data_IF_751119016157
#
_entry.id   IF_751119016157
#
_cell.length_a   1.000
_cell.length_b   1.000
_cell.length_c   1.000
_cell.angle_alpha   90.00
_cell.angle_beta   90.00
_cell.angle_gamma   90.00
#
_symmetry.space_group_name_H-M   'P 1'
#
loop_
_entity.id
_entity.type
_entity.pdbx_description
1 polymer ?
#
# COMPACT_ATOMS: atom_id res chain seq x y z
N UNK A 1 -11.49 -22.57 1.63
CA UNK A 1 -10.82 -22.70 0.24
C UNK A 1 -10.84 -23.91 -0.07
N UNK A 2 -9.59 -24.20 1.17
CA UNK A 2 -8.47 -25.23 0.89
C UNK A 2 -8.91 -26.90 1.51
N UNK A 3 -10.63 -27.21 1.88
CA UNK A 3 -11.01 -27.85 2.21
C UNK A 3 -11.42 -28.90 1.10
N UNK A 4 -11.70 -30.47 1.31
CA UNK A 4 -12.25 -31.29 0.48
C UNK A 4 -13.76 -31.06 -0.36
N UNK A 5 -14.45 -30.55 0.35
CA UNK A 5 -15.46 -30.00 0.01
C UNK A 5 -15.46 -28.59 -1.41
N UNK A 6 -14.87 -27.30 -1.27
CA UNK A 6 -14.39 -26.35 -1.43
C UNK A 6 -13.85 -27.13 -2.85
N UNK A 7 -13.03 -27.78 -2.88
CA UNK A 7 -12.23 -28.44 -4.34
C UNK A 7 -13.35 -28.86 -5.16
N UNK A 8 -14.00 -30.27 -4.44
CA UNK A 8 -14.46 -30.91 -5.09
C UNK A 8 -15.95 -29.85 -5.95
N UNK A 9 -16.74 -28.68 -5.07
CA UNK A 9 -17.31 -27.41 -5.59
C UNK A 9 -16.85 -26.99 -6.40
N UNK A 10 -15.65 -26.40 -6.76
CA UNK A 10 -14.84 -25.43 -7.63
C UNK A 10 -14.98 -26.48 -9.10
N UNK A 11 -14.27 -27.84 -8.91
CA UNK A 11 -14.37 -28.89 -9.69
C UNK A 11 -15.80 -29.04 -10.69
N UNK A 12 -16.89 -29.06 -10.06
CA UNK A 12 -17.82 -29.38 -10.28
C UNK A 12 -18.82 -28.27 -11.35
N UNK A 13 -18.60 -26.69 -10.12
CA UNK A 13 -18.80 -25.08 -10.86
C UNK A 13 -17.84 -25.89 -12.58
N UNK A 14 -16.64 -25.37 -12.78
CA UNK A 14 -15.78 -25.46 -13.74
C UNK A 14 -16.29 -26.58 -15.13
N UNK A 15 -16.86 -27.69 -14.63
CA UNK A 15 -17.42 -28.55 -15.29
C UNK A 15 -18.45 -28.59 -15.61
N UNK A 16 -19.57 -27.73 -15.30
CA UNK A 16 -20.82 -27.02 -15.46
C UNK A 16 -20.92 -25.69 -16.29
N UNK A 17 -19.63 -25.02 -16.05
CA UNK A 17 -19.28 -23.62 -17.02
C UNK A 17 -18.84 -24.21 -18.46
N UNK A 18 -18.02 -25.09 -18.45
CA UNK A 18 -17.57 -25.65 -19.59
C UNK A 18 -18.99 -26.61 -20.59
N UNK A 19 -19.54 -27.55 -19.74
CA UNK A 19 -20.95 -28.15 -20.23
C UNK A 19 -21.39 -26.77 -21.35
N UNK A 20 -21.92 -25.23 -20.44
CA UNK A 20 -22.70 -24.60 -20.83
C UNK A 20 -22.35 -24.00 -22.41
N UNK A 21 -20.60 -23.89 -22.17
CA UNK A 21 -20.15 -22.93 -23.29
C UNK A 21 -20.19 -24.19 -24.61
N UNK A 22 -20.03 -25.26 -24.30
CA UNK A 22 -20.20 -26.02 -25.29
C UNK A 22 -21.55 -26.27 -25.67
N UNK A 23 -22.75 -26.95 -24.78
CA UNK A 23 -23.88 -27.03 -25.09
C UNK A 23 -24.57 -25.45 -26.17
N UNK A 24 -23.87 -24.42 -25.75
CA UNK A 24 -24.21 -23.36 -26.28
C UNK A 24 -23.36 -23.13 -27.44
N UNK A 25 -22.52 -23.60 -27.84
CA UNK A 25 -21.58 -24.08 -29.44
C UNK A 25 -22.38 -25.15 -29.87
N UNK A 26 -22.88 -26.08 -29.91
CA UNK A 26 -23.62 -26.98 -30.57
C UNK A 26 -25.16 -26.95 -30.42
N UNK A 27 -25.74 -25.65 -30.09
CA UNK A 27 -27.11 -25.57 -30.31
C UNK A 27 -27.32 -24.99 -31.36
N UNK A 28 -28.55 -25.32 -32.15
CA UNK A 28 -28.70 -24.46 -33.46
C UNK A 28 -29.43 -23.19 -32.88
N UNK A 29 -28.81 -22.24 -33.73
CA UNK A 29 -28.91 -20.43 -33.48
C UNK A 29 -30.01 -20.06 -34.38
N UNK A 30 -30.78 -20.77 -34.97
CA UNK A 30 -31.20 -20.01 -36.36
C UNK A 30 -31.99 -18.72 -35.68
N UNK A 31 -33.22 -19.55 -34.61
CA UNK A 31 -34.40 -18.08 -33.85
C UNK A 31 -33.79 -17.31 -32.93
N UNK A 32 -32.25 -16.87 -32.76
CA UNK A 32 -31.89 -15.65 -32.12
C UNK A 32 -31.00 -14.70 -32.55
N UNK A 33 -31.32 -13.67 -32.34
CA UNK A 33 -30.97 -12.36 -32.90
C UNK A 33 -29.33 -12.52 -32.49
N UNK A 34 -28.52 -11.98 -33.44
CA UNK A 34 -27.12 -11.78 -33.65
C UNK A 34 -26.52 -11.49 -32.28
N UNK A 35 -27.12 -10.44 -32.07
CA UNK A 35 -26.50 -9.40 -30.54
C UNK A 35 -26.30 -10.32 -29.46
N UNK A 36 -27.73 -11.43 -29.06
CA UNK A 36 -27.72 -12.18 -28.27
C UNK A 36 -26.68 -13.16 -27.97
N UNK A 37 -26.61 -13.70 -29.44
CA UNK A 37 -25.71 -14.60 -29.54
C UNK A 37 -23.97 -14.24 -29.02
N UNK A 38 -23.89 -12.92 -29.95
CA UNK A 38 -22.48 -12.53 -29.16
C UNK A 38 -22.55 -12.20 -27.64
N UNK A 39 -23.44 -11.74 -27.04
CA UNK A 39 -23.31 -11.45 -25.92
C UNK A 39 -23.21 -12.85 -24.72
N UNK A 40 -23.69 -13.72 -25.40
CA UNK A 40 -23.44 -14.81 -24.84
C UNK A 40 -22.29 -16.02 -24.67
N UNK A 41 -21.72 -15.75 -26.29
CA UNK A 41 -20.43 -15.88 -26.30
C UNK A 41 -19.26 -15.20 -25.21
N UNK A 42 -19.75 -14.01 -25.45
CA UNK A 42 -18.47 -12.93 -24.73
C UNK A 42 -18.72 -13.25 -23.20
N UNK A 43 -19.60 -13.90 -22.84
CA UNK A 43 -20.03 -13.81 -21.21
C UNK A 43 -19.43 -15.42 -21.16
N UNK A 44 -19.66 -16.44 -21.85
CA UNK A 44 -19.76 -17.69 -21.28
C UNK A 44 -18.17 -18.19 -21.59
N UNK A 45 -17.49 -17.26 -22.35
CA UNK A 45 -16.01 -17.66 -22.62
C UNK A 45 -15.35 -16.50 -21.85
N UNK A 46 -15.58 -15.38 -21.03
CA UNK A 46 -15.10 -14.92 -20.39
C UNK A 46 -15.42 -15.08 -19.11
N UNK A 47 -16.18 -15.88 -18.86
CA UNK A 47 -16.73 -17.02 -17.60
C UNK A 47 -15.87 -18.06 -17.36
N UNK A 48 -15.62 -18.94 -18.55
CA UNK A 48 -14.23 -19.65 -18.82
C UNK A 48 -13.38 -19.56 -18.22
N UNK A 49 -12.91 -18.41 -19.06
CA UNK A 49 -11.51 -17.94 -18.93
C UNK A 49 -11.07 -17.70 -17.59
N UNK A 50 -12.14 -16.90 -16.62
CA UNK A 50 -11.65 -16.50 -15.43
C UNK A 50 -11.91 -17.98 -14.61
N UNK A 51 -12.89 -18.71 -14.89
CA UNK A 51 -12.78 -19.78 -13.93
C UNK A 51 -11.87 -20.91 -14.04
N UNK A 52 -11.15 -20.69 -15.25
CA UNK A 52 -10.01 -21.20 -15.78
C UNK A 52 -8.24 -20.86 -14.96
N UNK A 53 -8.23 -19.85 -15.00
CA UNK A 53 -7.34 -19.03 -14.38
C UNK A 53 -7.40 -19.48 -12.82
N UNK A 54 -8.61 -19.12 -12.45
CA UNK A 54 -8.97 -19.45 -10.92
C UNK A 54 -8.73 -20.80 -10.34
N UNK A 55 -8.92 -21.91 -11.28
CA UNK A 55 -8.46 -23.13 -11.17
C UNK A 55 -6.71 -23.11 -10.79
N UNK A 56 -5.84 -22.86 -12.12
CA UNK A 56 -4.78 -22.90 -11.98
C UNK A 56 -3.91 -21.89 -10.68
N UNK A 57 -5.00 -21.00 -10.51
CA UNK A 57 -3.73 -20.45 -9.20
C UNK A 57 -4.31 -20.68 -8.45
N UNK A 58 -5.07 -21.79 -8.04
CA UNK A 58 -5.64 -22.96 -6.71
C UNK A 58 -4.70 -24.10 -6.89
N UNK A 59 -4.13 -24.59 -8.12
CA UNK A 59 -3.52 -25.59 -8.43
C UNK A 59 -2.17 -25.19 -8.30
N UNK A 60 -1.75 -24.10 -8.46
CA UNK A 60 -0.30 -23.59 -8.52
C UNK A 60 -0.36 -23.14 -6.82
N UNK A 61 -1.10 -23.10 -5.74
CA UNK A 61 -1.06 -22.36 -4.40
C UNK A 61 -0.12 -23.16 -3.67
N UNK A 62 0.76 -22.86 -2.97
CA UNK A 62 1.50 -23.55 -1.65
C UNK A 62 0.94 -24.42 -1.29
N UNK A 63 -0.54 -24.39 -0.16
CA UNK A 63 -0.93 -25.08 -0.19
C UNK A 63 -2.35 -26.27 -0.51
N UNK A 64 -2.08 -25.68 -1.52
CA UNK A 64 -2.49 -26.88 -2.95
C UNK A 64 -1.51 -27.99 -2.96
N UNK A 65 -0.44 -27.97 -3.39
CA UNK A 65 1.13 -28.47 -3.75
C UNK A 65 1.61 -29.49 -2.47
N UNK A 66 1.34 -28.66 -1.49
CA UNK A 66 1.22 -29.10 -0.27
C UNK A 66 0.50 -30.53 0.78
N UNK A 67 -0.62 -30.04 0.32
CA UNK A 67 -1.99 -30.99 0.57
C UNK A 67 -1.86 -31.99 -0.47
N UNK A 68 -1.65 -31.83 -1.72
CA UNK A 68 -1.36 -33.14 -2.73
C UNK A 68 -0.16 -33.74 -2.53
N UNK A 69 0.99 -32.98 -2.52
CA UNK A 69 1.75 -34.04 -2.06
C UNK A 69 2.36 -34.64 -0.90
N UNK A 70 1.23 -34.38 0.57
CA UNK A 70 1.15 -34.85 1.73
C UNK A 70 0.18 -36.04 1.44
N UNK A 71 -1.24 -36.06 0.56
CA UNK A 71 -2.02 -36.99 0.10
C UNK A 71 -1.11 -37.93 -0.66
N UNK A 72 -0.87 -37.81 -1.60
CA UNK A 72 0.14 -39.06 -2.57
C UNK A 72 1.27 -39.59 -1.63
N UNK A 73 1.77 -38.48 -0.64
CA UNK A 73 2.83 -40.03 0.30
C UNK A 73 1.91 -41.10 1.28
N UNK A 74 1.09 -40.10 1.71
CA UNK A 74 -0.38 -40.84 2.00
C UNK A 74 -0.81 -42.25 1.69
N UNK A 75 -1.70 -42.13 0.46
CA UNK A 75 -1.53 -43.09 -0.87
C UNK A 75 -0.83 -44.17 -1.02
N UNK A 76 0.48 -43.90 -0.95
CA UNK A 76 1.59 -45.01 -1.62
C UNK A 76 1.88 -44.74 -2.45
N UNK A 77 1.22 -43.63 -3.58
CA UNK A 77 1.12 -43.30 -4.82
C UNK A 77 2.40 -42.35 -5.01
N UNK A 78 3.41 -42.27 -4.63
CA UNK A 78 4.53 -41.04 -4.96
C UNK A 78 5.48 -41.86 -5.97
N UNK A 79 4.57 -42.63 -7.09
CA UNK A 79 6.13 -42.60 -8.01
C UNK A 79 6.97 -41.40 -8.45
N UNK A 80 8.29 -41.52 -8.19
CA UNK A 80 8.82 -40.41 -9.15
C UNK A 80 8.71 -40.28 -10.36
N UNK A 81 8.27 -40.77 -11.34
CA UNK A 81 8.30 -41.14 -12.64
C UNK A 81 7.42 -40.29 -13.08
N UNK A 82 6.00 -40.35 -12.42
CA UNK A 82 4.80 -39.53 -12.42
C UNK A 82 4.75 -38.19 -13.27
N UNK A 83 3.87 -37.95 -14.45
CA UNK A 83 4.00 -36.35 -14.64
C UNK A 83 3.67 -35.01 -13.64
N UNK A 84 2.88 -36.02 -12.56
CA UNK A 84 1.86 -35.27 -11.60
C UNK A 84 3.39 -34.46 -10.62
N UNK A 85 4.26 -35.82 -10.03
CA UNK A 85 5.78 -35.39 -9.42
C UNK A 85 6.45 -34.18 -10.05
N UNK A 86 6.95 -34.49 -11.35
CA UNK A 86 7.45 -33.82 -12.33
C UNK A 86 7.09 -32.48 -12.10
N UNK A 87 5.45 -32.73 -12.10
CA UNK A 87 4.88 -31.13 -12.13
C UNK A 87 4.90 -30.24 -11.12
N UNK A 88 4.75 -31.07 -10.01
CA UNK A 88 4.79 -30.20 -8.68
C UNK A 88 6.07 -30.40 -8.17
N UNK A 89 6.92 -30.75 -8.60
CA UNK A 89 8.65 -30.36 -8.51
C UNK A 89 9.23 -29.48 -9.00
N UNK A 90 8.49 -29.03 -10.57
CA UNK A 90 8.32 -28.07 -11.46
C UNK A 90 8.13 -26.70 -10.71
N UNK A 91 7.03 -26.80 -9.89
CA UNK A 91 6.16 -25.83 -9.28
C UNK A 91 6.85 -25.21 -8.03
N UNK A 92 7.56 -26.39 -7.41
CA UNK A 92 7.85 -26.16 -6.06
C UNK A 92 9.26 -25.48 -6.29
N UNK A 93 10.21 -25.79 -7.32
CA UNK A 93 11.75 -25.25 -7.85
C UNK A 93 11.35 -23.63 -8.59
N UNK A 94 10.29 -23.97 -8.77
CA UNK A 94 9.85 -22.35 -9.32
C UNK A 94 9.67 -21.50 -7.98
N UNK A 95 10.66 -21.67 -7.32
CA UNK A 95 11.29 -20.34 -6.08
C UNK A 95 10.36 -18.78 -6.90
N UNK A 96 9.37 -18.21 -7.26
CA UNK A 96 8.85 -16.86 -7.48
C UNK A 96 8.89 -16.82 -5.90
N UNK A 97 9.39 -15.88 -5.61
CA UNK A 97 9.60 -14.89 -4.23
C UNK A 97 7.87 -14.58 -4.12
N UNK A 98 7.48 -15.23 -2.79
CA UNK A 98 6.59 -15.07 -2.72
C UNK A 98 5.28 -13.03 -2.51
N UNK A 99 6.60 -12.50 -2.48
CA UNK A 99 6.29 -10.59 -2.58
C UNK A 99 7.38 -10.92 -3.46
N UNK A 100 6.56 -9.42 -4.63
CA UNK A 100 6.78 -9.12 -5.42
C UNK A 100 8.09 -8.15 -4.94
N UNK A 101 9.28 -8.12 -3.76
CA UNK A 101 9.21 -7.03 -3.74
C UNK A 101 8.73 -5.48 -3.71
N UNK A 102 8.00 -5.38 -4.34
CA UNK A 102 7.23 -4.00 -4.61
C UNK A 102 6.00 -3.56 -3.77
N UNK A 103 5.49 -2.14 -3.47
CA UNK A 103 4.85 -1.56 -2.83
C UNK A 103 3.93 -0.94 -4.15
N UNK A 104 2.91 -0.67 -3.49
CA UNK A 104 1.87 0.02 -4.53
C UNK A 104 2.27 1.60 -3.90
N UNK A 105 2.46 2.89 -4.75
CA UNK A 105 2.21 4.04 -4.77
C UNK A 105 1.28 4.73 -5.41
N UNK A 106 0.18 5.94 -4.77
CA UNK A 106 -0.57 6.20 -4.75
C UNK A 106 -0.22 8.07 -4.25
N UNK A 107 -0.35 9.13 -4.95
CA UNK A 107 0.21 10.29 -4.85
C UNK A 107 -1.63 11.43 -4.94
N UNK A 108 -1.57 12.31 -4.12
CA UNK A 108 -2.82 13.16 -4.07
C UNK A 108 -2.71 13.82 -5.23
N UNK A 109 -1.61 14.93 -5.42
CA UNK A 109 -1.26 15.80 -6.31
C UNK A 109 -1.42 15.67 -7.65
N UNK A 110 -1.06 14.03 -8.24
CA UNK A 110 -0.74 13.67 -9.40
C UNK A 110 -2.47 12.76 -9.78
N UNK A 111 -2.85 12.48 -8.47
CA UNK A 111 -4.60 11.89 -8.91
C UNK A 111 -5.35 13.12 -9.25
N UNK A 112 -5.34 14.85 -8.76
CA UNK A 112 -6.18 15.75 -8.77
C UNK A 112 -5.78 16.11 -10.48
N UNK A 113 -4.46 16.19 -10.60
CA UNK A 113 -4.37 16.61 -12.30
C UNK A 113 -4.37 15.57 -13.41
N UNK A 114 -4.32 14.40 -12.83
CA UNK A 114 -4.84 13.77 -13.94
C UNK A 114 -6.33 13.58 -14.46
N UNK A 115 -6.71 13.88 -15.81
CA UNK A 115 -7.81 13.34 -15.98
C UNK A 115 -8.54 11.79 -16.01
N UNK A 116 -9.56 11.07 -16.05
CA UNK A 116 -9.95 10.13 -16.32
C UNK A 116 -9.65 9.97 -17.97
N UNK A 117 -9.43 8.52 -18.18
CA UNK A 117 -9.27 8.45 -19.79
C UNK A 117 -10.84 8.16 -20.31
N UNK A 118 -11.09 9.00 -21.75
CA UNK A 118 -12.29 8.86 -21.91
C UNK A 118 -13.56 7.45 -21.83
N UNK A 119 -12.32 6.16 -22.40
CA UNK A 119 -12.58 5.01 -22.55
C UNK A 119 -13.52 4.39 -20.51
N UNK A 120 -12.61 4.91 -19.88
CA UNK A 120 -12.64 4.37 -18.53
C UNK A 120 -14.01 4.82 -18.04
N UNK A 121 -15.02 5.77 -18.65
CA UNK A 121 -16.29 6.61 -18.51
C UNK A 121 -17.12 5.71 -18.93
N UNK A 122 -17.15 4.83 -20.25
CA UNK A 122 -18.16 4.10 -20.22
C UNK A 122 -17.95 3.32 -19.29
N UNK A 123 -17.14 2.32 -19.34
CA UNK A 123 -17.12 1.34 -18.44
C UNK A 123 -17.52 1.66 -16.59
N UNK A 124 -16.92 2.87 -15.65
CA UNK A 124 -17.36 2.93 -14.86
C UNK A 124 -18.88 3.00 -14.87
N UNK A 125 -19.69 3.95 -15.74
CA UNK A 125 -20.92 4.13 -16.13
C UNK A 125 -21.93 2.49 -15.73
N UNK A 126 -21.36 1.45 -16.42
CA UNK A 126 -21.96 -0.46 -16.08
C UNK A 126 -21.37 -0.53 -14.98
N UNK A 127 -20.42 -0.67 -14.27
CA UNK A 127 -19.80 -1.01 -13.01
C UNK A 127 -20.39 -0.13 -11.64
N UNK A 128 -20.92 0.92 -12.23
CA UNK A 128 -21.21 2.00 -10.92
C UNK A 128 -20.60 1.88 -9.39
N UNK A 129 -19.45 2.11 -9.61
CA UNK A 129 -18.11 2.18 -9.11
C UNK A 129 -17.00 3.44 -9.20
N UNK A 130 -17.54 4.09 -9.51
CA UNK A 130 -16.71 5.09 -10.52
C UNK A 130 -15.04 5.78 -8.97
N UNK A 131 -15.66 5.98 -8.40
CA UNK A 131 -14.25 6.42 -7.55
C UNK A 131 -13.21 5.27 -7.02
N UNK A 132 -13.81 3.92 -6.29
CA UNK A 132 -12.80 2.61 -6.31
C UNK A 132 -11.84 2.52 -7.34
N UNK A 133 -12.47 2.64 -9.32
CA UNK A 133 -11.75 1.98 -10.16
C UNK A 133 -10.45 3.41 -10.47
N UNK A 134 -11.23 4.79 -10.04
CA UNK A 134 -9.90 5.88 -10.33
C UNK A 134 -8.74 5.70 -9.54
N UNK A 135 -9.25 5.14 -8.23
CA UNK A 135 -7.81 5.32 -7.36
C UNK A 135 -7.29 4.16 -7.67
N UNK A 136 -7.61 2.84 -8.45
CA UNK A 136 -6.99 1.56 -8.46
C UNK A 136 -6.07 1.83 -9.87
N UNK A 137 -6.78 2.70 -10.75
CA UNK A 137 -6.11 3.38 -12.44
C UNK A 137 -4.89 4.07 -11.86
N UNK A 138 -4.85 4.79 -11.05
CA UNK A 138 -4.09 6.28 -10.36
C UNK A 138 -2.86 5.26 -9.71
N UNK A 139 -2.79 4.06 -9.55
CA UNK A 139 -2.13 3.32 -8.30
C UNK A 139 -1.14 3.17 -9.37
N UNK A 140 0.15 2.70 -9.23
CA UNK A 140 1.55 2.52 -9.45
C UNK A 140 2.27 1.37 -8.96
N UNK A 141 3.12 1.12 -8.83
CA UNK A 141 3.95 -0.10 -8.36
C UNK A 141 5.99 0.96 -8.52
N UNK A 142 6.58 0.58 -7.43
CA UNK A 142 7.79 0.73 -7.39
C UNK A 142 8.51 -0.36 -6.47
N UNK A 143 9.64 -0.73 -6.97
CA UNK A 143 10.24 -1.19 -6.13
C UNK A 143 10.71 -0.89 -4.36
N UNK A 144 10.94 -2.23 -3.75
CA UNK A 144 11.40 -1.71 -2.28
C UNK A 144 13.19 -2.42 -2.23
N UNK A 145 13.32 -1.39 -2.81
CA UNK A 145 15.24 -1.88 -3.06
C UNK A 145 16.30 -1.54 -1.32
N UNK A 146 17.15 -2.45 -1.75
CA UNK A 146 18.07 -2.59 -0.44
C UNK A 146 18.27 -1.14 0.34
N UNK A 147 18.79 -0.31 -0.08
CA UNK A 147 18.49 1.28 0.44
C UNK A 147 17.31 1.26 1.31
N UNK A 148 15.72 1.17 0.74
CA UNK A 148 15.03 1.44 1.80
C UNK A 148 14.63 0.27 2.63
N UNK A 149 15.35 -1.13 2.34
CA UNK A 149 15.17 -1.78 3.66
C UNK A 149 15.94 -1.45 4.72
N UNK A 150 17.10 -1.35 4.17
CA UNK A 150 17.71 -0.96 5.17
C UNK A 150 17.61 0.12 6.17
N UNK A 151 16.75 1.44 5.81
CA UNK A 151 16.85 2.60 6.32
C UNK A 151 15.52 2.30 7.16
N UNK A 152 14.83 1.54 6.88
CA UNK A 152 13.08 1.17 7.56
C UNK A 152 13.87 0.51 8.95
N UNK A 153 14.69 -0.89 8.36
CA UNK A 153 15.21 -1.27 9.43
C UNK A 153 16.22 -0.83 10.62
N UNK A 154 16.94 0.03 10.00
CA UNK A 154 18.06 0.78 11.29
C UNK A 154 17.32 2.26 11.78
N UNK A 155 16.02 2.62 11.46
CA UNK A 155 15.32 3.40 12.27
C UNK A 155 14.22 2.48 13.15
N UNK A 156 13.88 1.39 12.66
CA UNK A 156 12.69 0.77 14.17
C UNK A 156 14.16 -0.27 14.90
N UNK A 157 15.45 -0.24 14.31
CA UNK A 157 16.53 -0.82 15.11
C UNK A 157 16.67 0.56 16.40
N UNK A 158 16.90 1.49 15.62
CA UNK A 158 16.92 2.64 16.50
C UNK A 158 16.20 3.23 17.53
N UNK A 159 14.87 2.78 16.97
CA UNK A 159 13.33 3.04 18.14
C UNK A 159 13.59 1.55 19.02
N UNK A 160 13.89 0.62 18.87
CA UNK A 160 13.84 -0.19 19.82
C UNK A 160 14.84 -0.38 20.79
N UNK A 161 16.29 -0.03 20.03
CA UNK A 161 16.73 0.47 21.60
C UNK A 161 16.75 1.58 22.88
N UNK A 162 16.11 2.68 22.20
CA UNK A 162 15.26 3.45 22.79
C UNK A 162 14.30 3.30 24.20
N UNK A 163 14.12 2.03 23.97
CA UNK A 163 13.41 1.57 25.39
C UNK A 163 13.74 0.78 26.18
N UNK A 164 13.45 0.94 27.55
CA UNK A 164 14.48 -0.03 28.33
C UNK A 164 13.39 -0.61 29.41
N UNK A 165 12.36 -0.49 29.11
CA UNK A 165 10.49 -1.24 29.65
C UNK A 165 9.77 -1.63 28.48
N UNK A 166 8.60 -1.76 29.56
CA UNK A 166 7.51 -2.49 28.32
C UNK A 166 6.64 -1.45 28.43
N UNK A 167 6.21 -0.20 29.48
CA UNK A 167 5.65 1.18 29.16
C UNK A 167 5.93 2.00 28.04
N UNK A 168 7.73 2.21 28.40
CA UNK A 168 8.47 2.68 27.05
C UNK A 168 8.05 2.53 25.74
N UNK A 169 7.87 0.50 25.84
CA UNK A 169 8.01 0.16 24.09
C UNK A 169 6.33 0.66 24.04
N UNK A 170 5.33 0.77 24.81
CA UNK A 170 3.84 0.76 24.44
C UNK A 170 4.26 2.36 24.12
N UNK A 171 4.35 3.28 24.67
CA UNK A 171 4.18 4.24 24.76
C UNK A 171 5.14 4.83 23.25
N UNK A 172 6.25 4.15 22.65
CA UNK A 172 6.93 4.62 21.44
C UNK A 172 6.21 3.53 20.39
N UNK A 173 5.71 2.75 20.42
CA UNK A 173 4.57 2.25 19.51
C UNK A 173 3.24 3.08 19.29
N UNK A 174 3.16 4.11 20.27
CA UNK A 174 1.60 4.71 19.87
C UNK A 174 2.35 5.85 18.99
N UNK A 175 3.76 6.41 19.11
CA UNK A 175 3.98 7.75 18.50
C UNK A 175 3.49 7.35 16.75
N UNK A 176 3.62 8.88 16.36
CA UNK A 176 2.97 8.82 14.90
C UNK A 176 4.17 10.07 14.50
N UNK A 177 5.64 10.12 14.68
CA UNK A 177 6.10 11.27 14.15
C UNK A 177 7.07 11.84 15.79
N UNK A 178 6.03 12.05 16.23
CA UNK A 178 6.04 12.84 17.40
C UNK A 178 8.07 12.60 18.51
N UNK A 179 7.56 11.05 18.61
CA UNK A 179 9.36 11.03 19.01
C UNK A 179 10.43 10.83 18.25
N UNK A 180 10.51 10.96 16.84
CA UNK A 180 11.52 11.22 16.07
C UNK A 180 11.75 13.33 15.88
N UNK A 181 10.45 14.11 16.13
CA UNK A 181 10.77 15.38 16.35
C UNK A 181 11.05 15.68 17.77
N UNK A 182 10.93 14.81 18.96
CA UNK A 182 11.65 15.11 20.16
C UNK A 182 12.80 14.98 19.89
N UNK A 183 12.68 13.73 19.32
CA UNK A 183 14.80 13.04 19.29
C UNK A 183 15.60 14.34 18.29
N UNK A 184 14.96 14.61 17.23
CA UNK A 184 15.84 15.47 16.11
C UNK A 184 15.65 17.36 17.06
N UNK A 185 14.97 17.61 17.95
CA UNK A 185 14.53 18.72 18.94
C UNK A 185 14.10 19.53 17.81
N UNK A 186 13.01 19.26 17.45
CA UNK A 186 11.67 19.73 16.12
C UNK A 186 10.48 19.49 16.95
N UNK A 187 10.12 19.14 17.74
CA UNK A 187 8.90 19.18 18.61
C UNK A 187 8.17 20.48 18.92
N UNK A 188 8.78 21.51 19.39
CA UNK A 188 8.24 22.92 19.49
C UNK A 188 7.80 23.15 18.03
N UNK A 189 8.37 23.11 16.83
CA UNK A 189 8.69 23.87 15.82
C UNK A 189 7.47 22.55 15.08
N UNK A 190 7.36 21.62 15.08
CA UNK A 190 6.39 20.79 13.95
C UNK A 190 5.78 19.65 15.15
N UNK A 191 5.27 19.73 15.94
CA UNK A 191 4.37 18.90 17.05
C UNK A 191 3.02 18.90 16.23
N UNK A 192 2.81 20.72 16.05
CA UNK A 192 1.53 20.47 15.66
C UNK A 192 1.23 19.43 14.29
N UNK A 193 1.57 19.22 13.93
CA UNK A 193 1.99 18.24 12.56
C UNK A 193 1.50 17.10 12.36
N UNK A 194 1.53 16.42 13.84
CA UNK A 194 2.12 15.10 14.21
C UNK A 194 1.22 14.50 15.47
N UNK A 195 0.93 15.84 16.41
CA UNK A 195 -0.21 15.84 17.29
C UNK A 195 -1.69 15.40 16.98
N UNK A 196 -1.93 16.11 15.81
CA UNK A 196 -3.20 15.65 15.11
C UNK A 196 -3.69 14.51 15.01
N UNK A 197 -5.20 13.72 14.80
CA UNK A 197 -5.92 12.71 14.52
C UNK A 197 -4.22 12.13 13.09
N UNK A 198 -4.42 10.80 13.46
CA UNK A 198 -3.58 10.29 12.05
C UNK A 198 -3.61 10.17 10.81
N UNK A 199 -4.99 10.34 10.29
CA UNK A 199 -4.71 10.23 9.28
C UNK A 199 -5.11 11.79 8.75
N UNK A 200 -5.26 12.91 9.54
CA UNK A 200 -4.87 14.26 9.48
C UNK A 200 -3.32 14.41 8.87
N UNK A 201 -2.34 13.65 10.34
CA UNK A 201 -1.22 14.08 10.19
C UNK A 201 -0.26 13.53 8.91
N UNK A 202 -1.00 12.61 8.80
CA UNK A 202 -0.86 11.27 7.48
C UNK A 202 -0.94 11.98 6.35
N UNK A 203 -2.13 12.66 5.83
CA UNK A 203 -2.33 13.41 4.43
C UNK A 203 -2.19 14.72 4.45
N UNK A 204 -1.59 15.44 5.71
CA UNK A 204 -0.66 16.21 5.80
C UNK A 204 1.10 16.33 5.48
N UNK A 205 1.60 15.42 6.25
CA UNK A 205 2.55 14.93 6.08
C UNK A 205 3.18 14.34 4.17
N UNK A 206 1.96 13.90 3.58
CA UNK A 206 2.43 13.64 2.47
C UNK A 206 1.77 14.52 1.37
N UNK A 207 1.32 15.46 1.31
CA UNK A 207 1.21 16.77 0.51
C UNK A 207 2.38 17.90 0.81
N UNK A 208 2.78 17.57 2.04
CA UNK A 208 4.14 18.66 2.21
C UNK A 208 5.50 17.46 1.69
N UNK A 209 5.69 16.66 2.13
CA UNK A 209 6.76 15.77 1.36
C UNK A 209 6.95 15.85 -0.23
N UNK A 210 5.44 15.53 -0.77
CA UNK A 210 5.12 16.33 -2.48
C UNK A 210 5.64 17.59 -2.99
N UNK A 211 5.12 18.39 -2.19
CA UNK A 211 5.65 19.47 -2.39
C UNK A 211 6.85 20.06 -2.06
N UNK A 212 7.66 19.32 -1.18
CA UNK A 212 9.25 19.57 -1.06
C UNK A 212 9.80 18.75 -2.16
N UNK A 213 9.69 17.53 -2.57
CA UNK A 213 10.29 16.97 -3.42
C UNK A 213 10.76 17.49 -4.28
N UNK A 214 10.54 18.55 -5.28
CA UNK A 214 11.23 19.21 -6.54
C UNK A 214 11.74 20.46 -6.61
N UNK A 215 11.93 21.27 -5.16
CA UNK A 215 12.50 22.67 -5.24
C UNK A 215 13.94 22.66 -5.57
N UNK A 216 14.67 22.15 -5.13
CA UNK A 216 16.13 22.02 -4.82
C UNK A 216 16.61 21.95 -6.59
N UNK A 217 15.86 21.32 -7.25
CA UNK A 217 16.17 20.38 -8.30
C UNK A 217 16.66 21.71 -10.08
N UNK A 218 15.93 22.80 -9.10
CA UNK A 218 15.47 23.97 -10.25
C UNK A 218 16.35 24.97 -9.80
N UNK A 219 16.67 25.77 -8.55
CA UNK A 219 16.99 26.91 -7.91
C UNK A 219 18.79 26.64 -8.19
N UNK A 220 19.14 25.06 -8.07
CA UNK A 220 20.52 25.17 -8.46
C UNK A 220 20.47 24.06 -9.66
N UNK A 221 21.35 24.76 -10.77
CA UNK A 221 21.02 24.41 -11.99
C UNK A 221 22.44 22.99 -12.17
N UNK A 222 22.61 21.92 -11.10
CA UNK A 222 23.38 21.34 -10.90
C UNK A 222 22.87 20.27 -11.58
N UNK A 223 23.39 19.97 -12.83
CA UNK A 223 23.30 18.73 -13.53
C UNK A 223 23.60 17.55 -12.57
N UNK A 224 22.87 16.57 -13.08
CA UNK A 224 23.34 15.13 -12.10
C UNK A 224 24.89 14.64 -12.23
N UNK A 225 25.58 15.48 -11.51
CA UNK A 225 26.86 15.15 -11.18
C UNK A 225 27.22 15.36 -9.87
N UNK A 226 26.98 14.63 -8.98
CA UNK A 226 27.32 13.95 -7.51
C UNK A 226 26.93 11.91 -8.08
N UNK A 227 27.25 11.57 -8.97
CA UNK A 227 27.79 9.99 -8.93
C UNK A 227 28.92 10.14 -8.44
N UNK A 228 29.29 9.74 -7.12
CA UNK A 228 30.04 9.02 -5.84
C UNK A 228 29.84 9.48 -4.48
N UNK A 229 29.09 9.36 -4.09
CA UNK A 229 28.65 8.93 -2.55
C UNK A 229 27.89 8.00 -2.36
N UNK A 230 28.55 6.52 -1.28
CA UNK A 230 27.12 5.47 -0.77
C UNK A 230 26.30 6.06 0.21
N UNK A 231 25.94 7.32 -0.02
CA UNK A 231 24.91 8.11 1.13
C UNK A 231 23.35 7.66 0.52
N UNK A 232 22.64 6.86 1.31
CA UNK A 232 21.24 6.90 1.48
C UNK A 232 20.21 8.12 0.66
N UNK A 233 19.95 8.17 -0.29
CA UNK A 233 18.95 9.01 -0.53
C UNK A 233 17.38 9.16 0.05
N UNK A 234 17.68 9.61 0.88
CA UNK A 234 16.32 9.92 2.02
C UNK A 234 15.29 10.70 1.25
N UNK A 235 15.59 11.50 0.42
CA UNK A 235 14.76 12.05 -0.77
C UNK A 235 13.68 10.77 -1.54
N UNK A 236 14.53 10.59 -1.90
CA UNK A 236 13.72 9.30 -2.80
C UNK A 236 12.73 8.15 -1.85
N UNK A 237 13.29 8.00 -0.97
CA UNK A 237 12.56 6.59 0.32
C UNK A 237 11.76 7.60 1.29
N UNK A 238 11.68 8.81 1.62
CA UNK A 238 10.97 9.45 1.66
C UNK A 238 9.53 9.52 0.93
N UNK A 239 9.56 9.85 -0.13
CA UNK A 239 8.22 9.48 -1.34
C UNK A 239 7.69 8.52 -1.11
N UNK A 240 8.81 7.54 -1.48
CA UNK A 240 8.14 6.21 -1.76
C UNK A 240 7.22 5.61 -0.44
N UNK A 241 7.78 6.07 0.39
CA UNK A 241 6.90 5.38 2.10
C UNK A 241 5.82 6.67 2.08
N UNK A 242 5.89 7.66 1.46
CA UNK A 242 5.07 8.42 1.58
C UNK A 242 3.56 8.21 0.91
N UNK A 243 3.90 7.92 -0.83
CA UNK A 243 3.61 7.77 -1.55
C UNK A 243 2.56 6.03 -1.43
N UNK A 244 3.50 5.48 -0.82
CA UNK A 244 3.28 3.90 -0.28
C UNK A 244 1.83 4.22 0.91
N UNK A 245 1.55 5.02 1.81
CA UNK A 245 1.06 5.14 3.06
C UNK A 245 -0.11 6.27 3.07
N UNK A 246 0.03 6.97 1.52
CA UNK A 246 -1.41 7.20 1.10
C UNK A 246 -2.73 6.35 0.16
N UNK A 247 -1.56 5.30 -0.48
CA UNK A 247 -2.54 4.29 -1.10
C UNK A 247 -2.75 3.50 -0.05
N UNK A 248 -2.03 3.03 1.17
CA UNK A 248 -2.78 2.25 1.91
C UNK A 248 -4.18 2.90 2.64
N UNK A 249 -4.39 4.12 2.38
CA UNK A 249 -5.30 4.92 3.22
C UNK A 249 -6.32 5.49 2.47
N UNK A 250 -6.10 5.39 1.02
CA UNK A 250 -7.18 5.71 -0.13
C UNK A 250 -7.70 4.28 -0.59
N UNK A 251 -6.89 3.45 -1.20
CA UNK A 251 -7.38 2.23 -1.80
C UNK A 251 -7.70 1.13 -1.50
N UNK A 252 -6.54 0.65 0.67
CA UNK A 252 -6.71 -0.58 0.83
C UNK A 252 -6.99 -0.01 2.76
N UNK A 253 -8.14 0.89 2.92
CA UNK A 253 -8.30 1.48 4.59
C UNK A 253 -8.40 0.06 5.43
N UNK A 254 -8.82 -0.67 5.27
CA UNK A 254 -9.11 -2.11 6.06
C UNK A 254 -7.46 -2.04 6.60
N UNK A 255 -6.53 -1.99 6.01
CA UNK A 255 -4.98 -2.24 6.25
C UNK A 255 -4.52 -0.97 7.35
N UNK A 256 -5.11 0.22 7.53
CA UNK A 256 -5.50 1.16 8.16
C UNK A 256 -6.01 0.88 9.34
N UNK A 257 -6.08 1.74 10.31
CA UNK A 257 -6.58 1.59 11.90
C UNK A 257 -8.08 1.29 11.62
N UNK A 258 -8.82 1.09 13.24
CA UNK A 258 -10.23 1.46 13.06
C UNK A 258 -11.04 2.82 12.56
N UNK A 259 -10.62 3.97 12.31
CA UNK A 259 -10.62 5.28 11.83
C UNK A 259 -10.72 5.56 10.99
N UNK A 260 -10.71 3.79 9.73
CA UNK A 260 -10.46 4.80 8.29
C UNK A 260 -11.56 5.59 8.02
N UNK A 261 -12.62 5.92 8.20
CA UNK A 261 -14.06 6.31 7.62
C UNK A 261 -13.48 8.03 7.60
N UNK A 262 -13.30 8.48 9.03
CA UNK A 262 -12.57 9.88 9.16
C UNK A 262 -11.53 10.55 8.02
N UNK A 263 -10.29 9.72 7.87
CA UNK A 263 -9.78 10.35 6.90
C UNK A 263 -9.88 10.00 5.50
N UNK A 264 -11.11 9.23 4.44
CA UNK A 264 -11.65 9.23 3.90
C UNK A 264 -12.16 10.61 3.18
N UNK A 265 -13.26 11.29 4.49
CA UNK A 265 -13.76 12.14 4.19
C UNK A 265 -12.76 13.30 4.36
N UNK A 266 -11.71 13.05 5.10
CA UNK A 266 -10.63 14.17 4.98
C UNK A 266 -10.02 14.27 3.50
N UNK A 267 -9.51 13.21 3.17
CA UNK A 267 -9.09 12.73 1.51
C UNK A 267 -10.06 13.67 0.50
N UNK A 268 -10.90 13.36 0.55
CA UNK A 268 -12.17 14.15 -0.02
C UNK A 268 -12.13 15.25 0.22
N UNK A 269 -12.52 16.15 0.86
CA UNK A 269 -11.98 17.46 1.18
C UNK A 269 -11.18 18.25 0.37
N UNK A 270 -9.91 17.18 0.63
CA UNK A 270 -8.83 17.78 0.05
C UNK A 270 -8.83 17.43 -0.78
N UNK A 271 -8.82 17.23 -1.50
CA UNK A 271 -9.07 16.85 -3.17
C UNK A 271 -9.93 17.38 -3.98
N UNK A 272 -10.81 17.98 -2.97
CA UNK A 272 -12.04 18.85 -3.82
C UNK A 272 -11.21 20.12 -3.76
N UNK A 273 -10.73 20.51 -2.37
CA UNK A 273 -9.67 21.79 -2.48
C UNK A 273 -8.60 22.42 -3.56
N UNK A 274 -7.47 20.82 -3.61
CA UNK A 274 -6.88 20.62 -4.64
C UNK A 274 -7.14 21.16 -6.22
N UNK A 275 -8.61 20.29 -6.57
CA UNK A 275 -9.52 20.76 -7.66
C UNK A 275 -9.48 21.91 -8.06
N UNK A 276 -9.98 22.48 -7.18
CA UNK A 276 -10.54 24.31 -7.29
C UNK A 276 -9.13 25.04 -7.33
N UNK A 277 -8.24 24.41 -6.89
CA UNK A 277 -6.74 25.22 -6.57
C UNK A 277 -6.12 25.21 -8.00
N UNK A 278 -6.08 24.01 -8.30
CA UNK A 278 -5.37 23.72 -9.51
C UNK A 278 -6.11 24.38 -11.22
N UNK A 279 -5.36 25.21 -11.89
CA UNK A 279 -6.21 25.38 -13.12
C UNK A 279 -6.41 23.88 -13.93
N UNK A 280 -7.52 23.92 -14.76
CA UNK A 280 -7.44 22.77 -15.53
C UNK A 280 -6.55 23.20 -16.85
N UNK A 281 -5.50 22.21 -16.99
CA UNK A 281 -4.50 22.43 -18.07
C UNK A 281 -4.43 21.07 -18.48
N UNK A 282 -3.57 21.16 -19.54
CA UNK A 282 -3.22 20.00 -20.89
C UNK A 282 -1.68 19.57 -20.73
N UNK A 283 -0.99 20.85 -19.15
CA UNK A 283 0.27 20.65 -20.27
C UNK A 283 1.14 19.18 -19.73
N UNK A 284 2.12 18.60 -20.01
CA UNK A 284 2.74 17.64 -19.56
C UNK A 284 4.08 18.02 -18.17
N UNK A 285 4.20 19.41 -17.86
CA UNK A 285 4.60 20.15 -16.80
C UNK A 285 3.28 20.33 -15.51
N UNK A 286 2.52 19.61 -15.52
CA UNK A 286 1.11 20.13 -14.77
C UNK A 286 1.56 20.21 -13.33
N UNK A 287 2.44 18.82 -12.95
CA UNK A 287 2.56 18.80 -11.72
C UNK A 287 3.57 19.56 -11.03
N UNK A 288 4.51 19.74 -11.86
CA UNK A 288 5.64 21.11 -11.07
C UNK A 288 5.28 22.51 -10.74
N UNK A 289 4.29 22.85 -11.99
CA UNK A 289 3.83 24.18 -11.77
C UNK A 289 2.75 23.96 -10.62
N UNK A 290 2.03 22.96 -10.47
CA UNK A 290 0.78 22.75 -9.18
C UNK A 290 2.22 22.84 -7.94
N UNK A 291 2.98 22.29 -7.83
CA UNK A 291 3.68 22.48 -6.98
C UNK A 291 4.50 23.69 -6.74
N UNK A 292 4.90 24.57 -7.23
CA UNK A 292 5.07 25.87 -7.42
C UNK A 292 3.79 26.51 -7.22
N UNK A 293 2.84 26.38 -7.27
CA UNK A 293 1.54 27.87 -7.61
C UNK A 293 1.13 27.28 -5.75
N UNK A 294 1.41 25.87 -4.94
CA UNK A 294 1.30 25.56 -3.83
C UNK A 294 2.10 26.76 -2.73
N UNK A 295 3.28 26.10 -3.52
CA UNK A 295 4.33 27.39 -2.60
C UNK A 295 4.51 28.62 -2.60
N UNK A 296 3.80 29.15 -3.41
CA UNK A 296 3.92 31.23 -4.09
C UNK A 296 2.57 31.24 -3.00
N UNK A 297 1.92 30.33 -2.46
CA UNK A 297 0.62 30.60 -1.66
C UNK A 297 1.55 31.12 -0.27
N UNK A 298 0.97 32.32 0.09
CA UNK A 298 0.87 33.30 0.75
C UNK A 298 0.13 32.68 2.32
N UNK A 299 0.80 32.45 3.41
CA UNK A 299 0.32 32.01 4.79
C UNK A 299 0.77 33.31 5.38
N UNK A 300 -0.33 34.30 5.45
CA UNK A 300 -0.14 35.38 6.27
C UNK A 300 -1.32 35.29 7.43
N UNK A 301 -1.76 34.27 7.33
CA UNK A 301 -2.96 34.03 8.30
C UNK A 301 -3.13 32.37 8.08
N UNK A 302 -3.20 31.72 9.53
CA UNK A 302 -3.43 30.76 9.76
C UNK A 302 -4.01 29.61 8.99
N UNK A 303 -3.51 29.06 8.18
CA UNK A 303 -4.98 27.89 7.53
C UNK A 303 -6.68 27.47 8.59
N UNK A 304 -6.15 27.56 9.42
CA UNK A 304 -7.40 26.97 10.40
C UNK A 304 -8.28 27.83 10.54
N UNK A 305 -7.79 29.52 10.47
CA UNK A 305 -9.11 30.55 10.56
C UNK A 305 -9.90 30.76 9.15
N UNK A 306 -9.18 30.38 8.16
CA UNK A 306 -9.78 30.39 7.02
C UNK A 306 -10.79 29.78 5.99
N UNK A 307 -10.39 28.11 6.71
CA UNK A 307 -11.32 26.94 6.43
C UNK A 307 -12.51 26.93 6.97
N UNK A 308 -12.91 27.42 7.61
CA UNK A 308 -14.38 27.29 8.32
C UNK A 308 -14.97 25.90 8.93
N UNK A 309 -15.86 25.75 9.33
CA UNK A 309 -16.08 24.44 10.05
C UNK A 309 -16.62 23.49 8.99
N UNK A 310 -16.55 23.96 7.76
CA UNK A 310 -17.37 23.26 6.95
C UNK A 310 -16.36 22.12 5.90
N UNK A 311 -15.13 22.44 5.76
CA UNK A 311 -14.09 21.85 5.45
C UNK A 311 -12.94 20.71 6.15
N UNK A 312 -12.95 19.91 5.83
CA UNK A 312 -11.20 19.25 6.83
C UNK A 312 -10.59 19.24 6.38
N UNK A 313 -10.27 19.76 5.10
CA UNK A 313 -9.23 19.80 4.20
C UNK A 313 -7.68 20.37 4.61
N UNK A 314 -6.89 19.55 4.34
CA UNK A 314 -5.19 19.48 5.32
C UNK A 314 -4.04 20.35 3.75
N UNK A 315 -4.57 20.54 2.81
CA UNK A 315 -3.96 21.37 1.75
C UNK A 315 -3.03 22.58 2.42
N UNK A 316 -3.47 23.25 2.54
CA UNK A 316 -2.86 24.81 3.17
C UNK A 316 -2.07 24.62 4.36
N UNK A 317 -3.02 23.49 5.48
CA UNK A 317 -1.87 23.49 6.76
C UNK A 317 -0.98 22.58 6.24
N UNK A 318 -0.72 21.60 5.12
CA UNK A 318 0.78 21.09 3.93
C UNK A 318 1.36 22.03 3.91
N UNK A 319 0.95 23.10 2.97
CA UNK A 319 1.82 23.99 2.66
C UNK A 319 2.61 24.68 3.66
N UNK A 320 2.10 24.73 4.68
CA UNK A 320 2.71 25.48 6.03
C UNK A 320 3.74 24.59 6.71
N UNK A 321 3.37 23.35 6.58
CA UNK A 321 4.35 21.94 7.14
C UNK A 321 5.40 22.44 6.33
N UNK A 322 5.81 22.09 4.94
CA UNK A 322 6.12 21.87 3.73
C UNK A 322 7.07 23.44 3.90
N UNK A 323 6.47 24.54 4.23
CA UNK A 323 7.53 25.52 4.35
C UNK A 323 8.51 25.57 5.39
N UNK A 324 7.72 25.20 6.61
CA UNK A 324 8.76 24.99 7.87
C UNK A 324 9.69 23.92 7.60
N UNK A 325 9.31 23.26 7.18
CA UNK A 325 10.33 21.54 6.74
C UNK A 325 11.82 22.43 5.47
N UNK A 326 11.21 23.37 4.47
CA UNK A 326 12.52 23.75 3.67
C UNK A 326 13.18 24.41 4.74
N UNK A 327 13.16 25.29 6.14
CA UNK A 327 13.86 25.81 6.66
C UNK A 327 15.07 24.83 6.94
N UNK A 328 14.45 23.67 7.29
CA UNK A 328 15.72 22.58 8.06
C UNK A 328 16.63 22.06 7.20
N UNK A 329 17.98 22.01 7.74
CA UNK A 329 19.18 21.56 7.34
C UNK A 329 19.07 19.68 6.81
N UNK A 330 18.49 19.46 7.63
CA UNK A 330 18.81 17.64 7.25
C UNK A 330 17.21 17.24 6.83
N UNK A 331 16.77 18.26 6.68
CA UNK A 331 14.57 17.60 6.00
C UNK A 331 14.49 16.67 5.67
N UNK A 332 15.15 15.63 4.71
CA UNK A 332 15.17 14.99 4.15
C UNK A 332 15.62 13.60 5.10
N UNK A 333 15.92 13.47 5.81
CA UNK A 333 16.18 12.45 7.12
C UNK A 333 15.31 12.62 7.77
N UNK A 334 15.05 14.13 8.35
CA UNK A 334 13.89 13.81 9.48
C UNK A 334 12.64 13.73 8.60
N UNK A 335 12.13 13.95 7.22
CA UNK A 335 10.97 13.24 6.92
C UNK A 335 10.90 12.01 6.70
N UNK A 336 12.19 11.35 6.77
CA UNK A 336 12.03 9.81 6.28
C UNK A 336 11.82 9.59 7.28
N UNK A 337 12.34 10.07 8.92
CA UNK A 337 12.14 9.28 9.83
C UNK A 337 10.82 9.20 10.27
N UNK A 338 9.95 10.37 9.91
CA UNK A 338 8.62 10.73 10.30
C UNK A 338 7.78 9.64 9.52
N UNK A 339 8.53 9.18 8.90
CA UNK A 339 7.22 8.28 7.67
C UNK A 339 7.59 6.97 8.06
N UNK A 340 8.77 6.54 8.49
CA UNK A 340 8.87 5.32 9.27
C UNK A 340 8.31 5.24 10.31
N UNK A 341 7.99 6.05 11.23
CA UNK A 341 7.52 6.00 12.36
C UNK A 341 6.33 6.13 12.03
N UNK A 342 5.45 6.63 11.27
CA UNK A 342 3.98 6.59 10.97
C UNK A 342 3.70 5.41 10.51
N UNK A 343 4.71 4.77 9.08
CA UNK A 343 4.48 2.78 8.69
C UNK A 343 4.37 2.31 9.72
N UNK A 344 5.24 2.59 10.65
CA UNK A 344 5.50 1.18 12.10
C UNK A 344 4.28 1.65 12.98
N UNK A 345 3.53 2.44 13.18
CA UNK A 345 2.32 2.96 13.65
C UNK A 345 1.33 2.14 13.17
N UNK A 346 1.50 2.51 11.89
CA UNK A 346 0.13 1.64 10.70
C UNK A 346 0.37 0.08 11.11
N UNK A 347 1.70 -0.25 10.85
CA UNK A 347 2.08 -1.81 11.17
C UNK A 347 1.58 -2.80 12.47
N UNK A 348 1.53 -1.82 13.93
CA UNK A 348 1.12 -2.18 14.70
C UNK A 348 -0.39 -1.89 15.22
N UNK A 349 -1.23 -0.80 14.41
CA UNK A 349 -2.46 -0.68 14.46
C UNK A 349 -3.41 -1.17 13.37
N UNK A 350 -2.66 -2.01 12.61
CA UNK A 350 -3.44 -2.73 11.38
C UNK A 350 -3.76 -4.54 12.18
N UNK A 351 -5.06 -4.50 12.26
CA UNK A 351 -5.97 -6.03 12.40
C UNK A 351 -4.78 -6.95 12.11
N UNK A 352 -4.60 -8.58 12.57
CA UNK A 352 -3.79 -9.36 11.80
C UNK A 352 -4.79 -10.26 11.60
N UNK A 353 -6.00 -9.99 11.09
CA UNK A 353 -6.84 -10.35 10.00
C UNK A 353 -7.00 -9.38 9.03
N UNK A 354 -6.71 -8.57 8.65
CA UNK A 354 -6.24 -7.55 7.70
C UNK A 354 -4.29 -7.81 6.99
N UNK A 355 -3.81 -8.04 7.87
CA UNK A 355 -2.37 -8.73 7.36
C UNK A 355 -2.40 -9.82 7.06
N UNK A 356 -3.47 -10.83 7.26
CA UNK A 356 -3.36 -12.61 7.20
C UNK A 356 -4.23 -12.44 5.58
N UNK A 357 -5.30 -11.22 5.00
CA UNK A 357 -5.57 -11.74 3.92
C UNK A 357 -4.44 -11.12 2.99
N UNK A 358 -3.89 -9.91 3.15
CA UNK A 358 -2.91 -9.52 2.26
C UNK A 358 -1.76 -10.77 2.52
N UNK A 359 -1.47 -11.26 2.97
CA UNK A 359 -0.39 -12.71 2.71
C UNK A 359 -1.02 -13.91 1.95
N UNK A 360 -2.24 -13.96 2.01
CA UNK A 360 -2.76 -15.04 1.14
C UNK A 360 -2.74 -14.34 -0.98
N UNK A 361 -2.49 -12.74 -0.45
CA UNK A 361 -2.36 -12.22 -2.02
C UNK A 361 -0.76 -11.67 -2.09
N UNK A 362 -0.22 -12.33 -1.67
CA UNK A 362 1.37 -12.28 -2.56
C UNK A 362 1.95 -11.06 -1.19
N UNK A 363 1.21 -10.96 -0.15
CA UNK A 363 2.00 -9.77 1.15
C UNK A 363 2.09 -8.71 0.65
N UNK A 364 2.47 -7.79 1.42
CA UNK A 364 2.58 -6.23 1.61
C UNK A 364 3.56 -5.68 2.65
N UNK A 365 4.65 -4.69 1.95
CA UNK A 365 5.27 -4.15 2.65
C UNK A 365 5.07 -3.77 4.07
N UNK A 366 3.69 -3.24 4.75
CA UNK A 366 3.31 -3.34 5.66
C UNK A 366 3.38 -4.42 6.59
N UNK A 367 3.20 -5.55 6.51
CA UNK A 367 3.68 -6.99 6.96
C UNK A 367 4.59 -7.23 7.06
N UNK A 368 5.76 -6.92 6.42
CA UNK A 368 6.65 -7.19 6.73
C UNK A 368 7.44 -6.27 8.04
N UNK A 369 6.60 -4.99 8.01
CA UNK A 369 7.44 -4.30 8.73
C UNK A 369 6.35 -4.19 10.34
N UNK A 370 5.64 -4.99 10.44
CA UNK A 370 4.90 -6.06 11.56
C UNK A 370 5.86 -6.56 11.81
N UNK A 371 6.17 -8.05 10.77
CA UNK A 371 7.10 -8.78 11.30
C UNK A 371 8.34 -8.11 12.14
N UNK A 372 9.15 -7.36 11.36
CA UNK A 372 10.26 -6.79 11.92
C UNK A 372 9.86 -6.09 13.37
N UNK A 373 8.88 -5.36 13.95
CA UNK A 373 8.92 -4.76 14.81
C UNK A 373 8.51 -5.39 15.63
N UNK A 374 8.03 -6.97 15.44
CA UNK A 374 7.20 -7.83 16.86
C UNK A 374 9.46 -8.68 17.45
N UNK A 375 9.81 -8.85 16.00
CA UNK A 375 11.15 -9.27 16.28
C UNK A 375 12.05 -8.15 16.91
N UNK A 376 11.98 -7.27 17.05
CA UNK A 376 12.83 -5.79 17.27
C UNK A 376 12.13 -5.94 19.32
N UNK A 377 11.63 -6.35 19.37
CA UNK A 377 10.53 -6.30 20.59
C UNK A 377 9.18 -4.93 20.75
N UNK A 378 9.07 -4.66 19.34
CA UNK A 378 8.12 -3.18 19.19
C UNK A 378 6.87 -4.14 18.87
N UNK A 379 6.10 -3.81 19.89
CA UNK A 379 4.39 -4.15 19.63
C UNK A 379 3.77 -4.49 21.03
N UNK A 380 2.94 -3.57 21.00
CA UNK A 380 1.55 -3.55 22.10
C UNK A 380 1.16 -5.07 22.45
N UNK A 381 0.90 -6.11 21.35
CA UNK A 381 0.29 -7.33 21.35
C UNK A 381 1.32 -8.45 21.99
N UNK A 382 2.21 -8.27 22.17
CA UNK A 382 3.79 -8.87 22.75
C UNK A 382 4.31 -8.29 24.13
N UNK A 383 3.93 -7.67 24.59
CA UNK A 383 4.24 -7.41 25.44
C UNK A 383 3.17 -8.11 26.48
N UNK A 384 3.62 -9.21 26.91
CA UNK A 384 4.06 -10.47 27.80
C UNK A 384 4.06 -9.78 29.37
N UNK A 385 3.12 -9.63 29.97
CA UNK A 385 3.11 -9.41 31.65
C UNK A 385 3.74 -10.61 32.09
N UNK A 386 4.50 -9.97 32.57
CA UNK A 386 5.42 -11.03 33.42
C UNK A 386 5.09 -12.49 34.12
N UNK A 387 4.37 -12.96 33.70
CA UNK A 387 3.17 -13.87 34.38
C UNK A 387 2.99 -15.05 33.49
N UNK A 388 3.56 -15.18 31.74
CA UNK A 388 3.83 -15.85 30.90
C UNK A 388 4.68 -16.38 30.42
N UNK A 389 5.17 -17.29 30.67
CA UNK A 389 6.49 -17.42 30.33
C UNK A 389 6.53 -17.84 28.97
N UNK A 390 7.00 -17.37 27.77
CA UNK A 390 7.37 -18.05 26.89
C UNK A 390 8.50 -18.26 25.99
N UNK A 391 8.77 -19.73 25.74
CA UNK A 391 10.35 -19.89 25.90
C UNK A 391 11.50 -18.96 25.41
N UNK A 392 12.67 -18.59 25.76
CA UNK A 392 13.86 -17.83 25.58
C UNK A 392 14.69 -18.86 24.92
N UNK A 393 15.02 -19.31 23.34
CA UNK A 393 15.68 -19.46 22.86
C UNK A 393 16.77 -19.04 22.74
N UNK A 394 17.82 -19.51 23.50
CA UNK A 394 19.19 -19.48 23.21
C UNK A 394 19.47 -20.07 22.18
N UNK A 395 20.30 -19.30 21.54
CA UNK A 395 20.73 -19.85 20.23
C UNK A 395 22.51 -19.19 21.16
N UNK A 396 23.45 -19.98 21.33
CA UNK A 396 24.62 -20.34 22.00
C UNK A 396 25.43 -20.62 20.13
N UNK A 397 26.40 -19.45 20.32
CA UNK A 397 27.64 -19.97 18.98
C UNK A 397 27.40 -20.99 17.64
#
# INVERSE_FOLDING_TARGET
MHTVPGYVLRGVCTSLILASLLLFVFTNKHNYDRVDICITYALLSGAAGLDIVALTMLLVSDLAVISITTRLIQLGKKDENSIVSRFLEKIQSSKNPKWSESMSQYNLIDFCLNKRPAYVNLTVRILGVPDVLDHFLCTSYELVDTSLKHFIFTELKRKSKSANDSKSIKMLCSCRGSWVLEDRGYQNQLGWSVDSEFDESLLLWHIATDICYNYKSEVNGEGANHANTAQPDYRKMSRHISDYMLYLLVVQPSMMSSMAGIGLIRYRDTCAEAKIFFPRQKSKDKLIKARRMLREVDIGVDPKYVKGDRSKSVLFDAVKLAKQLDELPNKWMIIGEVWVELLSYSASHCRGNAHAARLSKGGELLMFVWFLMVHLGLGEQFCIEAGHASAKLIVDK
#
